data_IF_273025604383
#
_entry.id   IF_273025604383
#
_cell.length_a   1.000
_cell.length_b   1.000
_cell.length_c   1.000
_cell.angle_alpha   90.00
_cell.angle_beta   90.00
_cell.angle_gamma   90.00
#
_symmetry.space_group_name_H-M   'P 1'
#
loop_
_entity.id
_entity.type
_entity.pdbx_description
1 polymer ?
#
# COMPACT_ATOMS: atom_id res chain seq x y z
N UNK A 1 -23.35 13.89 -27.85
CA UNK A 1 -23.40 13.61 -26.40
C UNK A 1 -22.95 14.59 -25.46
N UNK A 2 -23.59 14.95 -24.72
CA UNK A 2 -23.02 16.14 -24.33
C UNK A 2 -22.13 16.12 -23.21
N UNK A 3 -20.82 16.39 -22.20
CA UNK A 3 -19.82 15.74 -22.08
C UNK A 3 -20.80 15.98 -20.39
N UNK A 4 -21.89 16.71 -20.02
CA UNK A 4 -22.28 16.58 -18.58
C UNK A 4 -23.24 15.28 -18.26
N UNK A 5 -23.47 14.46 -19.74
CA UNK A 5 -23.77 13.38 -20.05
C UNK A 5 -23.15 12.31 -19.12
N UNK A 6 -22.00 12.21 -20.01
CA UNK A 6 -20.97 11.47 -19.62
C UNK A 6 -20.30 10.97 -18.68
N UNK A 7 -20.58 12.56 -17.37
CA UNK A 7 -19.80 12.57 -16.37
C UNK A 7 -20.71 12.29 -15.30
N UNK A 8 -22.17 12.58 -15.50
CA UNK A 8 -23.27 12.38 -14.57
C UNK A 8 -23.17 11.39 -13.63
N UNK A 9 -23.07 9.74 -14.12
CA UNK A 9 -22.49 8.56 -13.72
C UNK A 9 -21.30 8.50 -12.66
N UNK A 10 -20.52 9.29 -12.98
CA UNK A 10 -18.94 9.34 -12.08
C UNK A 10 -19.36 10.10 -10.48
N UNK A 11 -20.23 11.31 -10.71
CA UNK A 11 -20.27 12.37 -9.61
C UNK A 11 -20.44 11.78 -8.54
N UNK A 12 -21.30 10.36 -8.03
CA UNK A 12 -22.06 10.10 -6.93
C UNK A 12 -20.73 9.31 -6.41
N UNK A 13 -19.81 8.30 -6.86
CA UNK A 13 -18.66 7.80 -6.79
C UNK A 13 -17.36 9.22 -6.46
N UNK A 14 -17.22 9.79 -7.06
CA UNK A 14 -16.27 11.29 -6.50
C UNK A 14 -16.93 11.68 -5.61
N UNK A 15 -17.85 12.43 -5.19
CA UNK A 15 -18.52 12.80 -3.88
C UNK A 15 -18.44 11.92 -2.83
N UNK A 16 -18.55 10.83 -3.31
CA UNK A 16 -18.32 9.39 -1.85
C UNK A 16 -16.60 9.68 -1.40
N UNK A 17 -16.20 9.64 -2.35
CA UNK A 17 -14.51 10.12 -2.49
C UNK A 17 -14.46 11.27 -1.81
N UNK A 18 -14.39 12.19 -2.26
CA UNK A 18 -14.04 13.38 -1.91
C UNK A 18 -14.74 13.84 -0.43
N UNK A 19 -16.14 13.81 -0.29
CA UNK A 19 -16.31 13.70 1.35
C UNK A 19 -15.63 12.75 2.26
N UNK A 20 -15.35 11.44 1.56
CA UNK A 20 -14.21 10.44 3.03
C UNK A 20 -13.30 11.43 3.08
N UNK A 21 -12.53 11.93 2.20
CA UNK A 21 -10.96 12.63 2.23
C UNK A 21 -10.92 13.80 2.86
N UNK A 22 -12.63 14.60 2.85
CA UNK A 22 -12.59 16.06 3.78
C UNK A 22 -12.66 15.17 5.03
N UNK A 23 -13.64 13.95 5.89
CA UNK A 23 -13.56 13.93 7.02
C UNK A 23 -12.45 13.13 7.25
N UNK A 24 -11.79 12.67 6.69
CA UNK A 24 -10.27 12.12 6.91
C UNK A 24 -9.53 13.20 7.63
N UNK A 25 -9.19 14.44 6.61
CA UNK A 25 -8.71 15.59 6.74
C UNK A 25 -8.75 16.08 8.34
N UNK A 26 -10.46 16.76 8.39
CA UNK A 26 -10.17 17.26 9.57
C UNK A 26 -10.47 16.45 10.92
N UNK A 27 -10.60 15.19 10.82
CA UNK A 27 -10.14 14.27 11.59
C UNK A 27 -8.83 14.18 12.48
N UNK A 28 -8.27 13.62 11.36
CA UNK A 28 -6.16 13.66 11.57
C UNK A 28 -6.22 14.95 11.41
N UNK A 29 -6.44 15.53 11.34
CA UNK A 29 -6.18 17.39 11.97
C UNK A 29 -6.34 17.51 13.04
N UNK A 30 -7.42 17.35 13.52
CA UNK A 30 -8.48 17.36 14.71
C UNK A 30 -7.26 16.62 15.49
N UNK A 31 -6.61 15.32 15.77
CA UNK A 31 -5.71 14.56 16.39
C UNK A 31 -4.38 14.15 16.00
N UNK A 32 -3.54 15.50 16.61
CA UNK A 32 -1.88 15.11 16.33
C UNK A 32 -1.32 14.03 15.98
N UNK A 33 -1.63 12.81 16.33
CA UNK A 33 -1.25 11.73 16.71
C UNK A 33 -1.89 10.74 15.64
N UNK A 34 -2.73 11.33 14.42
CA UNK A 34 -3.21 10.34 13.40
C UNK A 34 -2.94 10.83 12.60
N UNK A 35 -2.28 10.58 11.09
CA UNK A 35 -2.16 10.62 9.66
C UNK A 35 -3.27 10.62 9.08
N UNK A 36 -4.15 11.63 8.39
CA UNK A 36 -5.21 11.54 7.58
C UNK A 36 -5.28 10.56 6.67
N UNK A 37 -4.19 10.10 6.35
CA UNK A 37 -4.07 8.43 5.59
C UNK A 37 -4.37 8.05 6.30
N UNK A 38 -3.95 7.49 7.32
CA UNK A 38 -4.61 6.25 8.34
C UNK A 38 -6.10 5.96 8.77
N UNK A 39 -6.53 7.46 8.85
CA UNK A 39 -8.14 8.00 8.72
C UNK A 39 -8.73 7.25 7.92
N UNK A 40 -8.35 7.90 6.57
CA UNK A 40 -8.90 7.65 5.23
C UNK A 40 -9.01 5.85 4.98
N UNK A 41 -8.05 5.28 5.13
CA UNK A 41 -8.17 4.13 4.99
C UNK A 41 -8.69 2.98 5.58
N UNK A 42 -8.83 3.60 7.38
CA UNK A 42 -10.20 2.97 8.45
C UNK A 42 -11.37 3.40 7.99
N UNK A 43 -11.41 4.44 7.61
CA UNK A 43 -12.69 4.52 7.22
C UNK A 43 -13.66 4.31 6.00
N UNK A 44 -12.11 3.95 5.12
CA UNK A 44 -12.84 3.29 3.56
C UNK A 44 -13.12 1.58 3.99
N UNK A 45 -12.56 1.25 5.48
CA UNK A 45 -12.51 -0.38 5.53
C UNK A 45 -13.75 -0.54 6.08
N UNK A 46 -13.61 0.78 7.17
CA UNK A 46 -14.64 0.53 7.53
C UNK A 46 -16.45 0.44 7.13
N UNK A 47 -16.67 1.57 6.13
CA UNK A 47 -17.72 1.88 4.87
C UNK A 47 -17.82 0.19 4.19
N UNK A 48 -16.63 0.24 3.88
CA UNK A 48 -16.70 -1.05 2.83
C UNK A 48 -16.97 -2.50 3.66
N UNK A 49 -16.80 -2.65 4.26
CA UNK A 49 -17.01 -4.00 5.42
C UNK A 49 -18.72 -3.75 5.80
N UNK A 50 -19.42 -2.78 6.15
CA UNK A 50 -20.41 -2.64 6.88
C UNK A 50 -21.54 -2.09 5.73
N UNK A 51 -21.09 -1.26 5.09
CA UNK A 51 -22.63 -0.80 4.21
C UNK A 51 -21.95 -1.37 2.74
N UNK A 52 -20.92 -1.57 2.16
CA UNK A 52 -20.60 -1.56 0.78
C UNK A 52 -20.20 0.07 -0.14
N UNK A 53 -19.71 -0.26 -1.20
CA UNK A 53 -19.87 0.66 -2.07
C UNK A 53 -21.81 0.73 -2.87
N UNK A 54 -22.21 1.79 -2.55
CA UNK A 54 -23.86 1.95 -3.59
C UNK A 54 -23.58 1.66 -5.03
N UNK A 55 -24.32 0.77 -5.90
CA UNK A 55 -24.05 0.73 -6.88
C UNK A 55 -24.20 1.68 -7.86
N UNK A 56 -24.84 3.03 -7.60
CA UNK A 56 -25.04 4.43 -8.07
C UNK A 56 -23.47 5.00 -7.75
N UNK A 57 -23.02 4.59 -6.80
CA UNK A 57 -21.39 5.65 -6.82
C UNK A 57 -20.14 5.00 -7.43
N UNK A 58 -20.31 2.96 -7.82
CA UNK A 58 -19.50 2.11 -7.81
C UNK A 58 -18.70 2.81 -9.51
N UNK A 59 -19.57 3.49 -10.19
CA UNK A 59 -18.26 3.42 -11.35
C UNK A 59 -17.48 5.41 -10.96
N UNK A 60 -17.67 5.73 -9.80
CA UNK A 60 -17.28 7.00 -9.82
C UNK A 60 -16.04 6.39 -8.86
N UNK A 61 -16.68 5.30 -8.19
CA UNK A 61 -14.95 4.58 -7.38
C UNK A 61 -14.19 4.10 -7.92
N UNK A 62 -14.79 3.08 -9.41
CA UNK A 62 -13.89 2.47 -10.38
C UNK A 62 -12.84 3.17 -10.62
N UNK A 63 -12.35 4.55 -10.39
CA UNK A 63 -11.75 5.21 -11.28
C UNK A 63 -10.50 5.65 -10.42
N UNK A 64 -10.79 5.45 -9.15
CA UNK A 64 -9.23 5.21 -8.30
C UNK A 64 -7.69 4.87 -8.75
N UNK A 65 -8.05 3.95 -9.57
CA UNK A 65 -6.92 3.27 -9.73
C UNK A 65 -6.28 3.99 -11.30
N UNK A 66 -6.99 5.01 -11.78
CA UNK A 66 -6.51 6.33 -12.80
C UNK A 66 -6.03 7.39 -12.07
N UNK A 67 -6.76 7.85 -10.57
CA UNK A 67 -6.01 8.88 -9.68
C UNK A 67 -4.77 8.60 -9.04
N UNK A 68 -4.96 7.58 -8.42
CA UNK A 68 -3.54 6.96 -7.82
C UNK A 68 -2.46 6.30 -8.59
N UNK A 69 -2.41 6.13 -9.76
CA UNK A 69 -1.53 5.77 -10.81
C UNK A 69 -0.73 7.40 -11.11
N UNK A 70 -1.93 8.15 -11.76
CA UNK A 70 -1.58 9.69 -12.01
C UNK A 70 -0.84 10.64 -10.61
N UNK A 71 -1.27 10.11 -9.86
CA UNK A 71 -0.91 10.62 -8.02
C UNK A 71 0.66 10.40 -8.00
N UNK A 72 0.79 8.58 -8.42
CA UNK A 72 2.25 8.41 -8.27
C UNK A 72 3.15 9.38 -9.47
N UNK A 73 2.45 9.42 -10.78
CA UNK A 73 3.56 9.96 -11.90
C UNK A 73 3.47 10.89 -11.65
N UNK A 74 2.77 11.91 -10.79
CA UNK A 74 2.96 13.78 -10.71
C UNK A 74 4.21 13.84 -9.18
N UNK A 75 3.20 12.71 -8.40
CA UNK A 75 4.50 12.73 -7.04
C UNK A 75 6.30 12.10 -7.97
N UNK A 76 6.52 11.50 -8.95
CA UNK A 76 7.56 11.44 -9.75
C UNK A 76 8.03 12.58 -10.06
N UNK A 77 7.57 13.25 -10.79
CA UNK A 77 7.56 14.92 -11.32
C UNK A 77 8.54 15.64 -9.99
N UNK A 78 7.54 15.72 -8.90
CA UNK A 78 8.01 16.21 -7.93
C UNK A 78 9.61 16.02 -7.11
N UNK A 79 9.88 14.58 -7.63
CA UNK A 79 10.99 14.20 -7.19
C UNK A 79 12.12 14.96 -7.90
N UNK A 80 12.79 15.87 -7.56
CA UNK A 80 13.92 17.03 -8.68
C UNK A 80 14.67 15.53 -8.94
N UNK A 81 15.05 15.18 -10.47
CA UNK A 81 15.79 14.64 -11.10
C UNK A 81 17.58 14.65 -10.31
N UNK A 82 17.81 15.79 -10.08
CA UNK A 82 18.86 16.52 -9.88
C UNK A 82 19.32 16.19 -8.44
N UNK A 83 18.20 15.83 -7.28
CA UNK A 83 18.96 15.41 -5.75
C UNK A 83 18.44 13.69 -6.17
N UNK A 84 18.25 13.19 -7.03
CA UNK A 84 18.35 11.86 -7.62
C UNK A 84 19.61 11.12 -8.06
N UNK A 85 20.06 12.49 -8.98
CA UNK A 85 21.58 12.13 -9.64
C UNK A 85 22.32 11.76 -8.94
N UNK A 86 22.80 11.88 -7.48
CA UNK A 86 23.64 12.22 -6.58
C UNK A 86 23.41 11.01 -5.90
N UNK A 87 22.04 11.03 -5.12
CA UNK A 87 21.88 9.82 -4.05
C UNK A 87 20.91 8.76 -4.79
N UNK A 88 20.62 8.46 -5.92
CA UNK A 88 19.88 7.56 -6.79
C UNK A 88 20.86 5.91 -6.64
N UNK A 89 22.22 6.01 -6.62
CA UNK A 89 22.84 4.93 -6.64
C UNK A 89 23.09 4.28 -5.39
N UNK A 90 23.21 5.35 -3.73
CA UNK A 90 22.57 4.99 -2.86
C UNK A 90 21.29 4.22 -2.63
N UNK A 91 20.18 4.77 -2.67
CA UNK A 91 18.60 4.61 -3.21
C UNK A 91 18.86 3.00 -3.57
N UNK A 92 19.35 3.11 -4.49
CA UNK A 92 19.18 1.83 -5.43
C UNK A 92 19.55 0.73 -4.79
N UNK A 93 20.61 0.56 -4.31
CA UNK A 93 21.54 -0.24 -3.49
C UNK A 93 21.04 -0.64 -2.19
N UNK A 94 20.21 0.88 -1.50
CA UNK A 94 19.46 0.29 -0.30
C UNK A 94 18.46 -0.67 -0.83
N UNK A 95 17.72 -0.45 -1.70
CA UNK A 95 16.35 -1.09 -1.96
C UNK A 95 17.12 -2.42 -2.45
N UNK A 96 18.03 -2.86 -3.23
CA UNK A 96 18.80 -3.86 -3.66
C UNK A 96 18.75 -4.93 -2.19
N UNK A 97 19.94 -4.46 -1.90
CA UNK A 97 19.77 -4.89 0.05
C UNK A 97 18.86 -5.48 0.68
N UNK A 98 17.75 -4.60 0.46
CA UNK A 98 16.47 -4.62 1.95
C UNK A 98 15.80 -5.41 0.64
N UNK A 99 15.29 -5.40 -0.15
CA UNK A 99 14.72 -6.50 -1.10
C UNK A 99 15.36 -7.83 -0.82
N UNK A 100 16.83 -8.26 -1.16
CA UNK A 100 17.44 -9.37 -1.29
C UNK A 100 17.28 -9.47 0.09
N UNK A 101 17.22 -8.75 1.35
CA UNK A 101 17.85 -9.67 2.50
C UNK A 101 16.46 -9.56 2.81
N UNK A 102 15.32 -8.97 3.06
CA UNK A 102 13.97 -9.44 2.86
C UNK A 102 13.24 -10.83 2.40
N UNK A 103 14.01 -10.69 1.05
CA UNK A 103 13.34 -12.27 0.54
C UNK A 103 14.19 -13.49 1.36
N UNK A 104 15.58 -13.33 1.36
CA UNK A 104 16.40 -14.06 2.63
C UNK A 104 15.77 -14.45 3.69
N UNK A 105 15.69 -13.49 4.41
CA UNK A 105 14.98 -13.78 5.67
C UNK A 105 13.73 -14.07 6.15
N UNK A 106 13.03 -13.66 4.48
CA UNK A 106 11.52 -14.43 4.90
C UNK A 106 11.28 -15.32 4.70
N UNK A 107 12.04 -15.83 3.60
CA UNK A 107 11.77 -17.39 2.91
C UNK A 107 12.58 -18.40 4.32
N UNK A 108 13.74 -17.85 4.33
CA UNK A 108 14.92 -18.67 5.88
C UNK A 108 13.20 -18.37 7.11
N UNK A 109 12.92 -17.68 7.49
CA UNK A 109 11.78 -17.68 8.76
C UNK A 109 10.95 -19.01 8.26
N UNK A 110 10.47 -18.53 7.17
CA UNK A 110 9.13 -19.13 6.91
C UNK A 110 9.48 -20.79 6.65
N UNK A 111 10.71 -20.99 6.46
CA UNK A 111 11.06 -22.40 5.91
C UNK A 111 11.41 -23.32 7.21
N UNK A 112 12.54 -22.19 7.84
CA UNK A 112 13.46 -22.86 8.89
C UNK A 112 12.54 -23.15 10.05
N UNK A 113 12.28 -21.84 10.59
CA UNK A 113 11.19 -21.92 11.76
C UNK A 113 9.68 -21.83 11.67
N UNK A 114 9.03 -21.80 11.05
CA UNK A 114 7.54 -22.67 10.60
C UNK A 114 7.63 -23.60 9.87
N UNK A 115 8.66 -24.19 9.04
CA UNK A 115 8.28 -24.92 8.29
C UNK A 115 8.09 -25.16 6.76
N UNK A 116 7.26 -23.82 6.90
CA UNK A 116 6.23 -23.44 5.65
C UNK A 116 6.73 -24.26 4.32
N UNK A 117 5.70 -24.98 3.64
CA UNK A 117 5.92 -25.62 2.25
C UNK A 117 6.06 -25.01 1.11
N UNK A 118 7.03 -24.90 0.40
CA UNK A 118 7.05 -24.32 -0.95
C UNK A 118 5.94 -24.74 -2.05
N UNK A 119 4.91 -23.78 -2.41
CA UNK A 119 5.47 -22.42 -2.66
C UNK A 119 4.74 -21.79 -1.75
N UNK A 120 4.24 -21.98 -0.83
CA UNK A 120 3.59 -20.88 -0.12
C UNK A 120 4.60 -19.79 0.82
N UNK A 121 5.56 -20.80 0.98
CA UNK A 121 6.99 -19.94 1.62
C UNK A 121 7.29 -18.85 1.05
N UNK A 122 7.97 -19.08 -0.46
CA UNK A 122 8.53 -18.33 -1.30
C UNK A 122 7.19 -16.79 -1.97
N UNK A 123 5.81 -17.29 -1.86
CA UNK A 123 4.74 -16.11 -2.38
C UNK A 123 4.64 -15.61 -0.63
N UNK A 124 4.69 -15.79 0.53
CA UNK A 124 5.00 -14.89 1.76
C UNK A 124 6.44 -14.18 1.63
N UNK A 125 7.31 -14.70 1.39
CA UNK A 125 8.76 -13.79 1.20
C UNK A 125 8.71 -12.56 0.21
N UNK A 126 8.47 -13.03 -1.04
CA UNK A 126 7.67 -12.00 -2.19
C UNK A 126 7.00 -11.16 -1.97
N UNK A 127 5.97 -11.78 -1.21
CA UNK A 127 4.61 -10.50 -0.92
C UNK A 127 5.70 -9.12 -0.16
N UNK A 128 6.12 -10.26 0.86
CA UNK A 128 6.85 -8.83 2.40
C UNK A 128 7.77 -8.43 2.09
N UNK A 129 8.34 -8.67 0.88
CA UNK A 129 9.56 -8.24 0.44
C UNK A 129 9.85 -6.94 -0.80
N UNK A 130 8.63 -6.65 -1.78
CA UNK A 130 8.62 -6.38 -3.10
C UNK A 130 7.56 -5.40 -3.03
N UNK A 131 6.53 -6.05 -3.36
CA UNK A 131 5.09 -4.73 -3.67
C UNK A 131 4.36 -5.34 -3.08
N UNK A 132 3.95 -6.58 -1.99
CA UNK A 132 2.88 -7.24 -1.50
C UNK A 132 2.34 -7.69 -2.87
N UNK A 133 1.07 -7.76 -2.58
CA UNK A 133 0.24 -8.90 -3.35
C UNK A 133 0.52 -8.90 -4.79
N UNK A 134 0.84 -7.94 -5.57
CA UNK A 134 1.24 -8.23 -7.33
C UNK A 134 2.69 -8.90 -7.20
N UNK A 135 3.66 -9.21 -6.22
CA UNK A 135 4.67 -10.08 -6.07
C UNK A 135 3.69 -11.59 -6.06
N UNK A 136 2.79 -11.48 -4.59
CA UNK A 136 2.51 -13.07 -4.31
C UNK A 136 1.86 -13.22 -5.74
N UNK A 137 1.40 -12.65 -6.90
CA UNK A 137 0.71 -13.07 -7.81
C UNK A 137 1.66 -13.47 -8.98
N UNK A 138 2.70 -12.82 -9.60
CA UNK A 138 3.57 -12.75 -10.05
C UNK A 138 4.77 -14.10 -9.66
N UNK A 139 4.77 -14.36 -8.73
CA UNK A 139 5.69 -15.29 -7.83
C UNK A 139 4.31 -16.39 -8.64
N UNK A 140 3.42 -16.10 -8.19
CA UNK A 140 2.03 -17.85 -8.25
C UNK A 140 2.27 -17.95 -9.14
N UNK A 141 2.63 -17.26 -10.48
CA UNK A 141 2.23 -17.78 -11.55
C UNK A 141 3.59 -18.49 -11.83
N UNK A 142 4.70 -18.15 -11.55
CA UNK A 142 6.39 -18.61 -12.00
C UNK A 142 5.85 -20.40 -11.27
N UNK A 143 5.47 -20.47 -10.52
CA UNK A 143 5.93 -21.41 -9.24
C UNK A 143 4.83 -22.27 -9.83
N UNK A 144 3.63 -22.09 -10.70
CA UNK A 144 2.37 -22.80 -10.54
C UNK A 144 1.70 -23.13 -9.28
N UNK A 145 1.72 -21.93 -8.22
CA UNK A 145 1.10 -22.36 -7.11
C UNK A 145 -0.06 -22.29 -7.53
N UNK A 146 -1.15 -23.07 -6.54
CA UNK A 146 -2.82 -23.31 -6.57
C UNK A 146 -3.11 -21.76 -5.84
N UNK A 147 -4.29 -21.64 -6.46
CA UNK A 147 -4.99 -20.34 -5.56
C UNK A 147 -5.17 -20.44 -4.62
N UNK A 148 -5.23 -21.40 -3.76
CA UNK A 148 -5.69 -21.01 -2.39
C UNK A 148 -4.36 -20.85 -1.60
N UNK A 149 -3.20 -21.19 -2.10
CA UNK A 149 -1.96 -20.51 -1.60
C UNK A 149 -1.68 -19.63 -2.06
N UNK A 150 -2.14 -18.54 -3.13
CA UNK A 150 -2.13 -17.52 -3.83
C UNK A 150 -3.02 -16.56 -2.64
N UNK A 151 -4.10 -17.07 -2.61
CA UNK A 151 -5.26 -15.87 -1.75
C UNK A 151 -4.85 -16.12 -0.23
N UNK A 152 -4.01 -17.07 0.24
CA UNK A 152 -3.48 -17.11 1.52
C UNK A 152 -2.28 -16.63 1.81
N UNK A 153 -1.64 -15.96 0.58
CA UNK A 153 -0.21 -15.25 0.76
C UNK A 153 -0.58 -13.81 0.66
N UNK A 154 -2.04 -13.54 -0.29
CA UNK A 154 -2.06 -12.28 -0.64
C UNK A 154 -3.09 -11.39 0.82
N UNK A 155 -3.82 -12.17 0.99
CA UNK A 155 -4.52 -11.74 2.19
C UNK A 155 -3.85 -11.67 3.72
N UNK A 156 -2.79 -12.83 3.79
CA UNK A 156 -1.54 -12.04 5.07
C UNK A 156 -0.80 -11.38 5.07
N UNK A 157 -0.31 -10.83 3.34
CA UNK A 157 0.36 -9.52 3.29
C UNK A 157 -0.34 -8.30 3.54
N UNK A 158 -1.74 -8.44 3.36
CA UNK A 158 -2.69 -7.36 2.97
C UNK A 158 -3.24 -7.26 4.56
N UNK A 159 -2.83 -8.07 5.32
CA UNK A 159 -3.33 -8.03 6.60
C UNK A 159 -2.19 -7.57 7.72
N UNK A 160 -1.02 -7.84 7.37
CA UNK A 160 0.29 -7.37 8.17
C UNK A 160 0.40 -5.55 7.41
N UNK A 161 0.05 -5.38 5.83
CA UNK A 161 0.21 -3.93 5.73
C UNK A 161 -1.08 -3.38 6.27
N UNK A 162 -1.78 -3.48 6.49
CA UNK A 162 -2.42 -2.51 7.51
C UNK A 162 -2.08 -2.39 8.62
N UNK A 163 -1.50 -3.69 9.27
CA UNK A 163 -0.89 -3.60 10.75
C UNK A 163 0.22 -2.12 10.34
N UNK A 164 0.84 -2.41 9.81
CA UNK A 164 1.89 -1.57 9.36
C UNK A 164 1.66 -0.42 9.45
N UNK A 165 0.67 -0.04 8.72
CA UNK A 165 -0.15 1.42 8.35
C UNK A 165 -0.47 2.23 9.68
N UNK A 166 -0.73 1.69 10.66
CA UNK A 166 -1.03 2.24 11.73
C UNK A 166 0.01 2.04 12.64
N UNK A 167 0.89 0.98 12.55
CA UNK A 167 2.16 0.70 13.68
C UNK A 167 3.44 1.49 13.53
N UNK A 168 3.74 2.00 12.62
CA UNK A 168 4.75 2.54 11.79
C UNK A 168 4.40 4.11 12.44
N UNK A 169 3.54 4.84 11.95
CA UNK A 169 3.38 6.49 12.75
C UNK A 169 3.62 6.17 14.30
N UNK A 170 3.08 5.33 15.08
CA UNK A 170 3.03 4.95 16.37
C UNK A 170 4.48 4.97 16.54
N UNK A 171 5.32 3.87 16.16
CA UNK A 171 6.30 3.89 16.51
C UNK A 171 7.56 4.52 16.08
N UNK A 172 7.02 5.64 14.71
CA UNK A 172 8.04 6.68 14.71
C UNK A 172 7.74 7.57 15.24
N UNK A 173 6.44 7.99 16.25
CA UNK A 173 6.47 9.60 17.37
C UNK A 173 7.47 8.60 18.80
N UNK A 174 7.23 7.11 18.57
CA UNK A 174 7.66 6.68 20.40
C UNK A 174 9.64 6.65 20.10
N UNK A 175 10.06 6.50 18.48
CA UNK A 175 10.96 6.31 18.41
C UNK A 175 11.84 8.13 18.32
N UNK A 176 10.71 8.90 18.27
CA UNK A 176 11.05 10.36 18.54
C UNK A 176 11.98 10.86 17.12
N UNK A 177 11.51 10.03 15.80
CA UNK A 177 12.11 10.12 14.22
C UNK A 177 11.62 11.75 13.78
N UNK A 178 12.64 12.12 13.26
CA UNK A 178 12.31 13.19 12.26
C UNK A 178 11.72 12.85 11.07
N UNK A 179 10.61 13.52 10.51
CA UNK A 179 10.12 13.28 9.09
C UNK A 179 11.09 12.43 7.72
N UNK A 180 11.95 12.89 8.05
CA UNK A 180 12.86 12.65 6.92
C UNK A 180 13.57 10.87 7.50
N UNK A 181 13.32 10.91 8.75
CA UNK A 181 14.25 9.29 8.73
C UNK A 181 12.88 8.72 9.37
N UNK A 182 11.79 9.17 9.12
CA UNK A 182 10.53 8.13 9.50
C UNK A 182 10.39 8.40 8.06
N UNK A 183 10.58 8.74 6.75
CA UNK A 183 9.68 8.80 5.17
C UNK A 183 11.30 7.62 4.77
N UNK A 184 12.84 7.89 5.09
CA UNK A 184 13.41 6.96 4.66
C UNK A 184 12.81 5.17 5.44
N UNK A 185 12.85 5.65 6.67
CA UNK A 185 13.03 3.72 7.10
C UNK A 185 11.07 3.40 6.45
N UNK A 186 9.72 3.67 7.09
CA UNK A 186 8.80 3.56 5.50
C UNK A 186 9.07 3.07 4.24
N UNK A 187 9.78 4.02 3.93
CA UNK A 187 9.74 4.06 2.38
C UNK A 187 10.20 2.30 1.81
N UNK A 188 11.56 2.00 3.14
CA UNK A 188 12.48 1.09 2.72
C UNK A 188 12.07 -0.38 3.75
N UNK A 189 11.21 -0.24 4.57
CA UNK A 189 10.61 -1.44 4.80
C UNK A 189 9.15 -2.15 4.80
N UNK A 190 7.62 -0.95 4.55
CA UNK A 190 6.93 -1.57 4.70
C UNK A 190 6.64 -2.08 3.21
N UNK A 191 6.69 -3.12 2.96
CA UNK A 191 6.59 -3.71 1.72
C UNK A 191 5.86 -5.40 2.08
#
# INVERSE_FOLDING_TARGET
MTVVAAVRPYVPGLALLGGGAVLAAVIGGAVDALSPLVVAVVVGAVVGNTVGTPDAAEPGVDVDTLFLETGIVLLGEEVVVEEFLPTGPTVLGLVLVTVAGGLVLAEGVARLLFRVGTPTSSLLAAGASICGVSAVVAIGRVLDARGSAITLAAGTVLLFDAVTLVAFPLAGEWLGLSSRQFGVWAGVSMF
#
